data_IF_276476889791
#
_entry.id   IF_276476889791
#
_cell.length_a   1.000
_cell.length_b   1.000
_cell.length_c   1.000
_cell.angle_alpha   90.00
_cell.angle_beta   90.00
_cell.angle_gamma   90.00
#
_symmetry.space_group_name_H-M   'P 1'
#
loop_
_entity.id
_entity.type
_entity.pdbx_description
1 polymer ?
#
# COMPACT_ATOMS: atom_id res chain seq x y z
N UNK A 1 -21.19 -20.88 -6.70
CA UNK A 1 -20.73 -20.99 -5.55
C UNK A 1 -19.22 -20.98 -5.12
N UNK A 2 -18.86 -22.12 -6.48
CA UNK A 2 -17.50 -22.51 -6.36
C UNK A 2 -16.45 -21.85 -6.89
N UNK A 3 -16.85 -20.94 -7.66
CA UNK A 3 -15.99 -20.57 -8.98
C UNK A 3 -14.65 -19.46 -8.47
N UNK A 4 -14.17 -19.46 -6.83
CA UNK A 4 -13.07 -18.54 -6.36
C UNK A 4 -12.48 -19.11 -5.32
N UNK A 5 -12.61 -20.74 -5.20
CA UNK A 5 -11.87 -21.44 -3.68
C UNK A 5 -10.44 -21.28 -4.72
N UNK A 6 -9.75 -21.54 -5.95
CA UNK A 6 -8.62 -21.78 -6.64
C UNK A 6 -8.08 -20.24 -6.19
N UNK A 7 -8.40 -19.02 -6.35
CA UNK A 7 -7.39 -17.73 -6.08
C UNK A 7 -7.24 -17.63 -4.30
N UNK A 8 -8.49 -18.43 -3.62
CA UNK A 8 -8.11 -18.53 -2.03
C UNK A 8 -6.52 -19.48 -2.46
N UNK A 9 -6.99 -20.74 -2.95
CA UNK A 9 -5.71 -21.55 -2.52
C UNK A 9 -4.30 -21.31 -2.67
N UNK A 10 -4.31 -20.36 -3.99
CA UNK A 10 -3.28 -19.49 -4.49
C UNK A 10 -2.58 -18.54 -3.81
N UNK A 11 -3.37 -17.97 -3.25
CA UNK A 11 -2.86 -17.13 -2.44
C UNK A 11 -2.36 -17.27 -1.37
N UNK A 12 -3.39 -18.19 -0.83
CA UNK A 12 -3.00 -18.71 0.56
C UNK A 12 -1.83 -19.86 0.59
N UNK A 13 -1.34 -20.34 -0.78
CA UNK A 13 0.12 -20.90 -1.40
C UNK A 13 1.44 -20.20 -1.34
N UNK A 14 0.71 -19.29 -2.12
CA UNK A 14 1.69 -17.84 -2.48
C UNK A 14 2.05 -17.33 -0.88
N UNK A 15 1.61 -16.82 -0.15
CA UNK A 15 1.38 -16.51 1.33
C UNK A 15 2.47 -16.98 1.80
N UNK A 16 2.68 -18.78 2.15
CA UNK A 16 3.44 -20.03 2.66
C UNK A 16 4.66 -19.60 2.18
N UNK A 17 4.98 -19.95 0.90
CA UNK A 17 5.68 -19.36 -0.02
C UNK A 17 6.73 -17.92 0.63
N UNK A 18 5.80 -16.92 0.58
CA UNK A 18 6.63 -15.68 0.94
C UNK A 18 6.97 -15.56 2.17
N UNK A 19 6.10 -15.94 3.19
CA UNK A 19 6.27 -15.47 4.81
C UNK A 19 8.02 -15.79 5.33
N UNK A 20 8.46 -17.18 4.86
CA UNK A 20 9.64 -16.86 5.10
C UNK A 20 11.02 -16.71 4.13
N UNK A 21 10.60 -16.09 2.79
CA UNK A 21 11.43 -15.17 2.14
C UNK A 21 11.33 -13.98 3.12
N UNK A 22 10.56 -13.13 3.70
CA UNK A 22 9.90 -11.80 4.22
C UNK A 22 10.47 -12.02 5.43
N UNK A 23 10.27 -13.27 6.31
CA UNK A 23 11.23 -13.50 7.90
C UNK A 23 12.38 -13.60 7.66
N UNK A 24 13.21 -14.29 6.19
CA UNK A 24 14.64 -14.52 6.78
C UNK A 24 15.36 -13.13 6.13
N UNK A 25 14.52 -12.09 5.61
CA UNK A 25 15.04 -10.33 5.08
C UNK A 25 14.70 -9.70 6.40
N UNK A 26 13.69 -10.18 7.30
CA UNK A 26 13.01 -9.01 8.23
C UNK A 26 14.24 -9.15 9.20
N UNK A 27 14.81 -10.06 9.32
CA UNK A 27 15.14 -10.79 10.87
C UNK A 27 16.87 -10.86 10.75
N UNK A 28 17.61 -10.34 9.35
CA UNK A 28 18.59 -10.29 9.04
C UNK A 28 19.60 -9.39 9.68
N UNK A 29 20.21 -9.52 10.99
CA UNK A 29 21.12 -8.67 11.55
C UNK A 29 22.12 -8.24 10.52
N UNK A 30 22.63 -8.61 9.88
CA UNK A 30 23.33 -8.39 8.99
C UNK A 30 23.14 -7.14 7.94
N UNK A 31 21.83 -6.94 7.74
CA UNK A 31 21.26 -5.94 6.81
C UNK A 31 21.31 -4.46 7.28
N UNK A 32 21.59 -3.59 6.74
CA UNK A 32 21.17 -2.36 7.21
C UNK A 32 19.31 -1.64 7.26
N UNK A 33 19.04 -1.07 7.65
CA UNK A 33 17.97 -0.64 7.49
C UNK A 33 17.55 -0.16 5.83
N UNK A 34 18.27 0.07 5.43
CA UNK A 34 18.38 0.65 3.77
C UNK A 34 17.98 -0.63 3.41
N UNK A 35 19.02 -1.34 2.81
CA UNK A 35 19.45 -2.44 2.02
C UNK A 35 18.00 -3.56 2.89
N UNK A 36 17.23 -3.77 4.06
CA UNK A 36 16.66 -4.49 4.47
C UNK A 36 14.97 -4.48 3.56
N UNK A 37 14.60 -2.90 3.92
CA UNK A 37 13.37 -2.52 3.61
C UNK A 37 13.41 -2.20 2.00
N UNK A 38 14.17 -2.14 1.20
CA UNK A 38 14.56 -2.25 -0.58
C UNK A 38 14.46 -3.29 -0.42
N UNK A 39 15.25 -4.59 0.05
CA UNK A 39 14.82 -6.05 -0.32
C UNK A 39 13.28 -6.61 -0.23
N UNK A 40 12.90 -6.02 1.37
CA UNK A 40 11.12 -5.96 1.77
C UNK A 40 10.42 -5.53 0.56
N UNK A 41 10.52 -4.66 -0.24
CA UNK A 41 9.72 -4.14 -1.00
C UNK A 41 9.88 -4.44 -2.18
N UNK A 42 11.31 -4.85 -2.91
CA UNK A 42 11.08 -5.72 -4.31
C UNK A 42 10.18 -6.95 -4.20
N UNK A 43 10.70 -8.17 -3.09
CA UNK A 43 9.65 -9.02 -2.91
C UNK A 43 8.00 -9.02 -2.54
N UNK A 44 7.74 -7.75 -2.04
CA UNK A 44 6.20 -7.68 -1.97
C UNK A 44 6.32 -7.35 -3.56
N UNK A 45 6.90 -6.96 -4.10
CA UNK A 45 6.69 -6.64 -5.57
C UNK A 45 6.54 -7.40 -6.75
N UNK A 46 7.36 -8.55 -5.93
CA UNK A 46 7.36 -9.93 -7.04
C UNK A 46 6.48 -10.57 -6.40
N UNK A 47 6.28 -10.80 -5.23
CA UNK A 47 4.56 -11.26 -4.68
C UNK A 47 3.51 -10.75 -5.40
N UNK A 48 3.27 -9.49 -5.46
CA UNK A 48 1.73 -8.52 -6.16
C UNK A 48 1.69 -9.04 -7.71
N UNK A 49 3.24 -9.14 -8.72
CA UNK A 49 2.86 -9.50 -9.60
C UNK A 49 2.75 -11.10 -9.71
N UNK A 50 2.79 -11.74 -9.09
CA UNK A 50 2.50 -13.29 -9.24
C UNK A 50 1.23 -12.94 -9.45
N UNK A 51 0.31 -12.60 -7.94
CA UNK A 51 -1.11 -12.43 -7.97
C UNK A 51 -1.92 -11.40 -8.78
N UNK A 52 -1.82 -10.42 -9.26
CA UNK A 52 -2.00 -10.25 -10.39
C UNK A 52 -2.04 -10.85 -11.85
N UNK A 53 -1.18 -11.56 -11.99
CA UNK A 53 -1.00 -12.58 -12.87
C UNK A 53 -1.92 -13.72 -13.18
N UNK A 54 -2.10 -14.04 -12.12
CA UNK A 54 -2.66 -15.06 -11.65
C UNK A 54 -4.76 -15.10 -11.77
N UNK A 55 -4.51 -13.55 -11.24
CA UNK A 55 -6.39 -13.33 -11.07
C UNK A 55 -6.12 -12.64 -12.81
N UNK A 56 -5.36 -12.45 -13.64
CA UNK A 56 -5.01 -11.52 -14.92
C UNK A 56 -6.02 -10.67 -15.00
N UNK A 57 -5.66 -10.20 -13.96
CA UNK A 57 -5.31 -7.77 -13.44
C UNK A 57 -4.21 -7.21 -14.32
N UNK A 58 -4.80 -6.60 -15.11
CA UNK A 58 -4.25 -5.30 -15.33
C UNK A 58 -4.02 -4.24 -14.90
N UNK A 59 -2.63 -3.10 -14.27
CA UNK A 59 -3.58 -2.19 -13.68
C UNK A 59 -2.67 -0.87 -15.09
N UNK A 60 -3.68 0.09 -15.47
CA UNK A 60 -3.85 0.77 -16.33
C UNK A 60 -3.67 2.06 -15.53
N UNK A 61 -2.34 3.07 -15.85
CA UNK A 61 -2.05 4.28 -15.46
C UNK A 61 -2.07 5.31 -15.65
N UNK A 62 -2.73 6.30 -15.05
CA UNK A 62 -3.34 7.09 -15.86
C UNK A 62 -2.22 8.33 -14.88
N UNK A 63 -1.56 9.65 -15.93
CA UNK A 63 -0.33 10.04 -14.71
C UNK A 63 0.56 9.74 -14.64
N UNK A 64 1.62 9.74 -14.02
CA UNK A 64 3.04 9.22 -13.65
C UNK A 64 3.34 9.25 -12.17
N UNK A 65 4.16 7.96 -11.90
CA UNK A 65 5.05 8.48 -10.53
C UNK A 65 5.90 9.49 -11.06
N UNK A 66 5.90 9.96 -9.56
CA UNK A 66 7.28 11.05 -9.38
C UNK A 66 8.40 10.84 -9.68
N UNK A 67 9.48 11.35 -10.18
CA UNK A 67 10.75 10.67 -10.30
C UNK A 67 11.56 10.80 -9.12
N UNK A 68 11.02 11.77 -7.95
CA UNK A 68 11.42 12.03 -6.55
C UNK A 68 11.37 10.73 -5.57
N UNK A 69 11.96 10.89 -4.69
CA UNK A 69 12.12 10.02 -3.49
C UNK A 69 10.82 10.29 -2.12
N UNK A 70 11.17 9.55 -1.46
CA UNK A 70 10.74 10.44 -0.03
C UNK A 70 9.07 10.78 -0.31
N UNK A 71 7.96 10.19 -0.61
CA UNK A 71 6.86 10.64 -1.22
C UNK A 71 5.89 9.83 -0.29
N UNK A 72 5.06 10.93 0.44
CA UNK A 72 3.80 9.85 0.87
C UNK A 72 2.54 9.75 -0.22
N UNK A 73 2.79 8.53 -0.28
CA UNK A 73 0.88 8.55 -1.44
C UNK A 73 0.08 8.06 -0.87
N UNK A 74 -0.91 8.85 -1.25
CA UNK A 74 -2.09 8.96 -0.11
C UNK A 74 -3.30 8.26 -1.61
N UNK A 75 -4.08 6.56 -1.04
CA UNK A 75 -4.13 6.03 -1.88
C UNK A 75 -5.79 5.39 -1.16
N UNK A 76 -7.20 5.19 -1.71
CA UNK A 76 -8.25 5.47 -1.71
C UNK A 76 -7.93 3.11 -1.09
N UNK A 77 -9.15 3.33 -0.02
CA UNK A 77 -8.89 1.75 0.22
C UNK A 77 -9.99 1.01 0.04
N UNK A 78 -10.69 -0.16 -0.51
CA UNK A 78 -11.33 -1.08 -0.58
C UNK A 78 -11.19 -2.43 -0.29
N UNK A 79 -10.25 -2.81 -1.13
CA UNK A 79 -9.69 -4.32 -0.95
C UNK A 79 -8.42 -4.45 -0.62
N UNK A 80 -7.69 -5.79 -0.23
CA UNK A 80 -6.52 -5.87 -0.02
C UNK A 80 -6.14 -6.22 -1.37
N UNK A 81 -6.75 -6.02 -2.43
CA UNK A 81 -6.23 -6.45 -4.16
C UNK A 81 -5.30 -4.89 -4.13
N UNK A 82 -5.74 -3.26 -3.55
CA UNK A 82 -5.45 -2.31 -3.67
C UNK A 82 -4.09 -2.49 -3.37
N UNK A 83 -3.21 -3.10 -2.48
CA UNK A 83 -2.30 -3.05 -2.18
C UNK A 83 -1.42 -3.74 -3.60
N UNK A 84 -1.91 -4.96 -4.21
CA UNK A 84 -1.22 -6.03 -5.39
C UNK A 84 -1.23 -4.98 -6.64
N UNK A 85 -2.24 -4.12 -6.33
CA UNK A 85 -2.57 -3.04 -7.82
C UNK A 85 -1.10 -2.22 -7.58
N UNK A 86 -0.88 -1.97 -6.62
CA UNK A 86 -0.07 -0.50 -5.84
C UNK A 86 1.66 -0.94 -6.25
N UNK A 87 1.53 -1.83 -5.89
CA UNK A 87 2.65 -2.41 -5.43
C UNK A 87 3.48 -3.48 -7.05
N UNK A 88 2.60 -3.67 -7.54
CA UNK A 88 2.82 -3.63 -9.27
C UNK A 88 2.65 -2.49 -10.08
N UNK A 89 2.37 -1.47 -9.96
CA UNK A 89 2.83 -0.34 -9.93
C UNK A 89 4.05 0.67 -10.00
N UNK A 90 4.40 -0.12 -8.51
CA UNK A 90 5.40 0.85 -7.63
C UNK A 90 6.86 -0.08 -8.56
N UNK A 91 6.85 -0.87 -9.01
CA UNK A 91 7.87 -2.23 -9.66
C UNK A 91 8.10 -1.72 -11.31
N UNK A 92 6.93 -1.15 -11.40
CA UNK A 92 7.12 -0.64 -13.19
C UNK A 92 8.06 0.51 -13.08
N UNK A 93 7.89 1.45 -11.80
CA UNK A 93 8.48 3.06 -11.73
C UNK A 93 9.78 2.60 -10.05
N UNK A 94 10.75 1.76 -10.29
CA UNK A 94 11.39 1.11 -9.36
C UNK A 94 11.12 1.92 -7.66
N UNK A 95 9.94 2.02 -7.41
CA UNK A 95 9.48 2.70 -5.79
C UNK A 95 9.99 1.66 -4.98
N UNK A 96 10.80 2.23 -4.02
CA UNK A 96 10.53 0.92 -3.07
C UNK A 96 9.69 2.39 -1.24
N UNK A 97 9.12 1.60 -0.42
CA UNK A 97 8.74 2.15 0.13
C UNK A 97 7.83 1.29 1.41
N UNK A 98 7.32 1.47 2.33
CA UNK A 98 6.21 0.93 3.29
C UNK A 98 5.34 1.18 3.85
N UNK A 99 4.42 -0.07 3.44
CA UNK A 99 2.99 0.30 4.11
C UNK A 99 2.85 0.80 5.65
N UNK A 100 2.02 1.62 5.65
CA UNK A 100 1.42 2.03 7.19
C UNK A 100 -0.07 1.48 7.30
N UNK A 101 0.20 0.45 8.70
CA UNK A 101 -0.91 -0.47 8.82
C UNK A 101 -1.72 -0.35 10.36
N UNK A 102 -2.51 -0.46 10.25
CA UNK A 102 -2.76 -0.94 11.73
C UNK A 102 -2.31 -1.50 12.86
N UNK A 103 -1.98 -1.68 13.92
CA UNK A 103 -1.52 -3.03 15.11
C UNK A 103 -2.38 -3.72 14.93
N UNK A 104 -3.63 -3.91 14.84
CA UNK A 104 -4.65 -4.77 15.21
C UNK A 104 -4.49 -5.83 13.68
N UNK A 105 -3.94 -5.36 12.72
CA UNK A 105 -3.71 -6.16 11.34
C UNK A 105 -2.29 -7.15 11.85
N UNK A 106 -1.17 -6.70 12.10
CA UNK A 106 -0.34 -7.03 12.52
C UNK A 106 -0.52 -8.46 14.07
N UNK A 107 -1.21 -8.14 14.65
CA UNK A 107 -1.93 -8.86 15.48
C UNK A 107 -2.51 -9.73 15.50
N UNK A 108 -2.99 -9.98 14.09
CA UNK A 108 -4.06 -11.77 13.51
C UNK A 108 -2.78 -12.42 13.28
N UNK A 109 -3.69 -13.62 14.22
CA UNK A 109 -3.14 -15.02 14.46
C UNK A 109 -2.68 -15.40 13.13
N UNK A 110 -3.72 -15.35 11.94
CA UNK A 110 -3.80 -16.25 10.85
C UNK A 110 -2.77 -15.65 9.78
N UNK A 111 -2.28 -14.52 9.24
CA UNK A 111 -2.38 -13.50 8.75
C UNK A 111 -1.20 -11.96 9.54
N UNK A 112 -1.16 -12.40 10.52
CA UNK A 112 -0.48 -10.78 11.20
C UNK A 112 1.26 -10.98 10.84
N UNK A 113 1.70 -12.22 10.64
CA UNK A 113 3.04 -12.27 10.58
C UNK A 113 3.45 -11.75 9.01
N UNK A 114 2.59 -11.85 7.93
CA UNK A 114 2.72 -12.02 6.76
C UNK A 114 2.85 -10.22 6.24
N UNK A 115 1.77 -9.51 7.31
CA UNK A 115 2.10 -8.08 7.40
C UNK A 115 3.33 -7.17 7.86
N UNK A 116 3.55 -8.21 9.11
CA UNK A 116 4.70 -8.10 9.96
C UNK A 116 6.01 -8.01 9.28
N UNK A 117 6.17 -9.09 8.81
CA UNK A 117 7.86 -9.29 8.03
C UNK A 117 7.84 -8.92 6.89
N UNK A 118 6.65 -8.76 5.75
CA UNK A 118 6.81 -7.94 4.70
C UNK A 118 6.94 -6.66 5.11
N UNK A 119 7.39 -6.36 5.93
CA UNK A 119 7.94 -4.50 6.56
C UNK A 119 7.27 -3.46 6.78
N UNK A 120 5.83 -3.78 7.05
CA UNK A 120 4.87 -2.83 7.23
C UNK A 120 5.04 -2.27 8.77
N UNK A 121 4.61 -0.89 8.38
CA UNK A 121 5.10 -0.08 9.91
C UNK A 121 3.39 -0.23 10.45
N UNK A 122 3.12 -0.87 12.10
CA UNK A 122 2.26 -0.82 12.47
C UNK A 122 1.81 0.48 13.32
N UNK A 123 0.41 1.04 13.02
CA UNK A 123 0.53 2.30 13.81
C UNK A 123 -0.51 2.06 15.21
N UNK A 124 -0.88 2.19 16.40
CA UNK A 124 -1.63 2.05 17.34
C UNK A 124 -2.39 3.80 17.63
N UNK A 125 -3.66 3.43 17.24
CA UNK A 125 -4.31 4.61 17.31
C UNK A 125 -5.07 4.56 18.24
N UNK A 126 -4.92 3.88 19.62
CA UNK A 126 -5.70 3.53 20.45
C UNK A 126 -4.98 3.93 21.61
N UNK A 127 -2.94 3.81 21.82
CA UNK A 127 -2.39 4.13 23.02
C UNK A 127 -1.22 4.91 22.78
N UNK A 128 -1.57 6.80 23.33
CA UNK A 128 -0.61 7.57 23.07
C UNK A 128 0.43 7.31 22.83
N UNK A 129 1.03 6.34 23.45
CA UNK A 129 2.08 5.58 23.73
C UNK A 129 2.82 5.11 22.06
N UNK A 130 1.62 3.97 21.52
CA UNK A 130 1.74 3.57 20.47
C UNK A 130 2.43 4.70 19.19
N UNK A 131 1.20 5.42 19.47
CA UNK A 131 1.55 7.19 18.26
C UNK A 131 3.22 7.67 18.40
N UNK A 132 3.44 7.48 19.61
CA UNK A 132 4.83 8.20 19.55
C UNK A 132 6.05 7.18 18.98
N UNK A 133 5.81 5.58 19.21
CA UNK A 133 6.46 4.92 19.04
C UNK A 133 6.74 4.99 17.48
N UNK A 134 5.83 4.69 16.86
CA UNK A 134 5.24 4.83 15.53
C UNK A 134 6.14 6.28 14.28
N UNK A 135 5.97 6.99 15.18
CA UNK A 135 6.47 8.58 14.53
C UNK A 135 7.99 8.24 14.58
N UNK A 136 8.51 7.80 16.15
CA UNK A 136 9.91 7.30 16.16
C UNK A 136 10.61 6.33 15.18
N UNK A 137 9.88 5.10 14.68
CA UNK A 137 9.89 4.07 13.55
C UNK A 137 9.99 4.91 12.44
N UNK A 138 9.02 5.38 12.26
CA UNK A 138 9.38 6.20 10.78
C UNK A 138 10.68 7.32 10.64
N UNK A 139 10.66 8.04 11.78
CA UNK A 139 12.04 9.13 11.72
C UNK A 139 13.17 8.48 11.85
N UNK A 140 13.13 7.34 12.11
CA UNK A 140 14.70 6.21 12.62
C UNK A 140 14.86 5.90 10.36
N UNK A 141 13.87 4.91 10.26
CA UNK A 141 13.95 4.26 8.80
C UNK A 141 13.82 5.28 7.96
N UNK A 142 13.62 6.54 7.77
CA UNK A 142 13.85 7.80 6.42
C UNK A 142 15.29 8.32 7.33
N UNK A 143 15.49 8.05 8.28
CA UNK A 143 17.13 8.93 8.57
C UNK A 143 17.95 7.88 8.05
N UNK A 144 17.57 6.46 7.78
CA UNK A 144 18.72 5.15 7.59
C UNK A 144 18.58 5.16 6.17
N UNK A 145 17.36 5.44 5.46
CA UNK A 145 16.95 5.11 3.74
C UNK A 145 15.82 5.70 3.45
N UNK A 146 16.69 7.51 2.87
CA UNK A 146 15.77 8.60 2.83
C UNK A 146 15.31 8.41 1.74
N UNK A 147 15.52 7.49 0.83
CA UNK A 147 14.77 7.33 -0.42
C UNK A 147 13.20 6.64 -0.72
N UNK A 148 13.06 5.72 0.86
CA UNK A 148 11.88 5.34 0.92
C UNK A 148 10.42 6.42 0.88
N UNK A 149 9.95 5.78 0.24
CA UNK A 149 8.50 6.10 -0.09
C UNK A 149 7.69 5.24 1.31
N UNK A 150 6.45 6.20 1.80
CA UNK A 150 5.40 5.30 2.60
C UNK A 150 3.93 5.49 1.58
N UNK A 151 3.34 4.84 1.94
CA UNK A 151 2.11 4.29 1.41
C UNK A 151 0.95 4.13 2.36
N UNK A 152 -0.05 4.79 2.14
CA UNK A 152 -1.03 5.08 3.33
C UNK A 152 -2.37 5.14 2.80
N UNK A 153 -3.23 4.22 3.27
CA UNK A 153 -4.83 4.59 3.02
C UNK A 153 -5.65 5.88 4.36
N UNK A 154 -5.65 6.51 3.79
CA UNK A 154 -5.69 7.66 4.53
C UNK A 154 -7.51 7.67 5.79
N UNK A 155 -8.13 6.62 4.80
CA UNK A 155 -9.27 6.46 5.88
C UNK A 155 -9.20 5.17 6.85
N UNK A 156 -7.69 4.80 6.88
CA UNK A 156 -8.22 3.99 7.77
C UNK A 156 -8.09 2.70 7.86
N UNK A 157 -9.19 2.22 7.09
CA UNK A 157 -10.13 0.90 7.05
C UNK A 157 -10.48 0.90 5.52
N UNK A 158 -11.14 -0.20 5.17
CA UNK A 158 -11.69 -0.32 4.05
C UNK A 158 -13.08 0.59 3.60
N UNK A 159 -13.59 1.17 2.60
CA UNK A 159 -14.38 1.74 2.76
C UNK A 159 -15.27 1.20 1.48
N UNK A 160 -16.68 0.88 2.28
CA UNK A 160 -17.66 -0.06 0.97
C UNK A 160 -18.58 1.04 0.51
N UNK A 161 -18.72 1.85 0.58
CA UNK A 161 -19.83 3.22 0.68
C UNK A 161 -19.50 3.30 -1.03
N UNK A 162 -20.07 4.60 -1.53
CA UNK A 162 -20.06 5.23 -2.87
C UNK A 162 -18.74 6.54 -2.30
N UNK A 163 -17.98 6.50 -3.43
CA UNK A 163 -16.58 7.68 -3.49
C UNK A 163 -15.56 6.75 -2.88
N UNK A 164 -14.98 7.86 -1.67
CA UNK A 164 -13.95 7.63 -1.04
C UNK A 164 -14.85 7.72 0.10
N UNK A 165 -14.33 7.22 1.59
CA UNK A 165 -14.48 7.61 2.97
C UNK A 165 -14.02 8.97 3.29
N UNK A 166 -13.88 9.30 5.10
CA UNK A 166 -13.61 10.24 5.52
C UNK A 166 -12.02 9.90 6.08
N UNK A 167 -11.18 10.75 5.73
CA UNK A 167 -9.91 10.63 6.03
C UNK A 167 -9.47 11.30 7.32
N UNK A 168 -8.66 10.23 8.15
CA UNK A 168 -7.77 10.45 9.53
C UNK A 168 -6.58 11.35 9.04
N UNK A 169 -6.24 12.24 9.90
CA UNK A 169 -5.38 12.85 10.04
C UNK A 169 -4.45 12.59 10.14
N UNK A 170 -4.16 11.21 10.00
CA UNK A 170 -2.62 10.32 10.00
C UNK A 170 -1.55 10.90 8.98
N UNK A 171 -2.10 11.13 7.64
CA UNK A 171 -1.35 11.33 6.71
C UNK A 171 -0.79 12.93 6.42
N UNK A 172 -1.37 13.58 7.10
CA UNK A 172 -0.88 14.87 6.88
C UNK A 172 -0.04 14.97 8.04
N UNK A 173 -0.16 14.87 9.56
CA UNK A 173 0.64 14.40 10.30
C UNK A 173 2.64 13.60 10.09
N UNK A 174 2.04 12.63 9.22
CA UNK A 174 3.39 12.15 8.89
C UNK A 174 3.92 12.80 7.62
N UNK A 175 3.38 13.49 6.88
CA UNK A 175 3.96 14.20 5.43
C UNK A 175 4.12 15.92 6.22
N UNK A 176 3.79 16.39 7.25
CA UNK A 176 4.57 17.74 7.70
C UNK A 176 5.92 17.58 8.90
N UNK A 177 5.42 16.01 9.95
CA UNK A 177 6.80 15.60 10.82
C UNK A 177 7.78 15.27 9.55
N UNK A 178 8.16 14.78 8.33
CA UNK A 178 8.70 14.08 8.15
C UNK A 178 9.33 14.98 6.43
N UNK A 179 8.32 16.60 6.26
CA UNK A 179 8.87 16.77 5.30
C UNK A 179 8.68 15.82 4.02
N UNK A 180 7.84 15.22 3.61
CA UNK A 180 7.64 14.45 2.54
C UNK A 180 6.50 15.35 1.30
N UNK A 181 6.54 15.20 0.15
CA UNK A 181 5.89 15.33 -0.70
C UNK A 181 4.65 14.43 -0.65
N UNK A 182 3.77 14.66 -0.60
CA UNK A 182 2.06 14.10 -0.68
C UNK A 182 1.76 13.78 -2.16
N UNK A 183 1.34 12.56 -2.62
CA UNK A 183 1.01 12.35 -4.04
C UNK A 183 -0.39 11.61 -3.65
N UNK A 184 -1.58 12.25 -4.37
CA UNK A 184 -3.02 11.50 -4.28
C UNK A 184 -2.95 10.16 -5.29
N UNK A 185 -3.39 8.97 -4.93
CA UNK A 185 -3.31 8.30 -6.11
C UNK A 185 -4.94 7.31 -5.99
N UNK A 186 -5.63 7.76 -6.88
CA UNK A 186 -7.06 7.13 -7.15
C UNK A 186 -7.51 5.92 -7.74
N UNK A 187 -7.74 4.88 -6.94
CA UNK A 187 -8.10 3.91 -7.83
C UNK A 187 -9.60 3.67 -8.02
N UNK A 188 -10.05 3.79 -9.24
CA UNK A 188 -11.50 3.96 -9.97
C UNK A 188 -11.86 3.04 -9.72
N UNK A 189 -11.72 1.88 -10.38
CA UNK A 189 -12.46 -0.06 -10.38
C UNK A 189 -12.79 -0.19 -8.68
N UNK A 190 -13.66 -0.70 -8.06
CA UNK A 190 -14.25 -1.20 -6.94
C UNK A 190 -13.18 -2.83 -7.16
N UNK A 191 -12.65 -2.83 -6.46
CA UNK A 191 -11.64 -3.88 -6.13
C UNK A 191 -12.24 -5.03 -5.89
N UNK A 192 -12.89 -4.71 -4.70
CA UNK A 192 -13.77 -5.63 -4.16
C UNK A 192 -14.43 -6.64 -4.89
N UNK A 193 -15.40 -6.58 -5.65
CA UNK A 193 -16.10 -6.58 -6.79
C UNK A 193 -15.20 -7.15 -8.03
N UNK A 194 -13.55 -6.19 -8.40
CA UNK A 194 -12.72 -6.87 -9.32
C UNK A 194 -12.36 -8.40 -8.60
N UNK A 195 -11.91 -8.17 -7.24
CA UNK A 195 -11.40 -9.64 -6.77
C UNK A 195 -12.54 -10.73 -6.35
N UNK A 196 -14.04 -10.39 -6.25
CA UNK A 196 -14.63 -11.43 -6.06
C UNK A 196 -15.10 -12.33 -7.64
N UNK A 197 -15.11 -11.17 -8.73
CA UNK A 197 -14.95 -11.90 -9.98
C UNK A 197 -13.78 -12.87 -10.57
N UNK A 198 -12.67 -12.35 -10.45
CA UNK A 198 -11.61 -12.63 -10.76
C UNK A 198 -11.05 -13.73 -10.05
N UNK A 199 -10.15 -15.03 -10.73
CA UNK A 199 -9.47 -14.75 -11.74
C UNK A 199 -10.47 -14.97 -13.43
N UNK A 200 -10.03 -13.60 -14.01
CA UNK A 200 -10.20 -13.26 -15.38
C UNK A 200 -10.07 -14.53 -16.83
N UNK A 201 -10.61 -14.64 -18.02
CA UNK A 201 -10.69 -15.55 -19.07
C UNK A 201 -9.83 -14.27 -19.79
N UNK A 202 -9.92 -12.95 -19.77
CA UNK A 202 -9.35 -12.11 -20.65
C UNK A 202 -8.59 -10.77 -19.72
N UNK A 203 -7.87 -10.26 -19.78
CA UNK A 203 -7.19 -9.47 -19.00
C UNK A 203 -7.84 -8.47 -18.52
N UNK A 204 -8.40 -7.93 -17.01
CA UNK A 204 -9.52 -7.02 -17.04
C UNK A 204 -8.30 -6.05 -16.56
N UNK A 205 -8.57 -4.61 -17.27
CA UNK A 205 -7.79 -3.51 -16.78
C UNK A 205 -8.60 -2.85 -15.70
N UNK A 206 -7.67 -2.46 -14.72
CA UNK A 206 -7.90 -1.78 -13.60
C UNK A 206 -7.51 -0.16 -13.78
N UNK A 207 -8.04 1.04 -13.67
CA UNK A 207 -7.71 1.95 -13.63
C UNK A 207 -7.31 3.06 -12.79
N UNK A 208 -5.98 3.67 -12.57
CA UNK A 208 -5.45 4.16 -11.43
C UNK A 208 -4.49 5.58 -11.84
N UNK A 209 -5.33 6.39 -11.16
CA UNK A 209 -4.88 7.74 -11.59
C UNK A 209 -3.99 8.27 -10.46
N UNK A 210 -2.45 8.77 -10.84
CA UNK A 210 -1.69 9.29 -10.23
C UNK A 210 -1.94 10.69 -10.61
N UNK A 211 -2.28 11.57 -9.18
CA UNK A 211 -2.14 13.02 -9.00
C UNK A 211 -1.40 13.71 -8.93
N UNK A 212 -1.06 15.24 -9.37
CA UNK A 212 0.00 15.93 -8.90
C UNK A 212 0.11 15.79 -6.93
N UNK A 213 1.47 16.35 -7.29
CA UNK A 213 1.63 16.82 -5.31
C UNK A 213 0.55 17.85 -4.58
N UNK A 214 0.17 17.52 -3.68
CA UNK A 214 -0.79 18.07 -3.07
C UNK A 214 -0.53 18.69 -1.35
N UNK A 215 -0.83 19.82 -1.28
CA UNK A 215 -0.67 20.78 0.12
C UNK A 215 -0.51 19.57 1.39
N UNK A 216 0.45 19.34 1.69
CA UNK A 216 -0.42 18.51 3.62
C UNK A 216 -1.12 18.77 4.75
N UNK A 217 -1.61 20.02 4.07
CA UNK A 217 -2.50 21.15 5.03
C UNK A 217 -3.71 20.21 4.66
N UNK A 218 -4.19 20.27 3.81
CA UNK A 218 -5.40 20.11 3.29
C UNK A 218 -5.42 18.84 1.99
N UNK A 219 -4.84 17.52 2.17
CA UNK A 219 -4.81 16.36 1.78
C UNK A 219 -6.27 15.83 0.99
N UNK A 220 -7.07 16.11 2.14
CA UNK A 220 -8.52 15.31 2.00
C UNK A 220 -9.29 16.32 0.68
N UNK A 221 -8.72 17.62 1.18
CA UNK A 221 -10.39 18.72 0.34
C UNK A 221 -9.19 18.43 -1.22
N UNK A 222 -8.11 18.77 -1.14
CA UNK A 222 -7.45 18.44 -2.41
C UNK A 222 -7.23 17.53 -3.38
N UNK A 223 -7.53 15.91 -2.51
CA UNK A 223 -7.62 14.52 -2.98
C UNK A 223 -9.21 14.09 -3.68
N UNK A 224 -9.90 15.36 -3.02
CA UNK A 224 -11.89 14.75 -3.53
C UNK A 224 -11.81 15.36 -4.78
N UNK A 225 -10.45 16.80 -4.82
CA UNK A 225 -10.70 17.52 -6.27
C UNK A 225 -10.16 16.76 -7.17
N UNK A 226 -8.84 16.05 -6.91
CA UNK A 226 -8.43 15.24 -7.88
C UNK A 226 -9.30 14.00 -8.12
N UNK A 227 -10.47 13.19 -7.44
CA UNK A 227 -10.70 12.28 -7.48
C UNK A 227 -11.93 12.84 -8.43
N UNK A 228 -12.43 13.71 -8.43
CA UNK A 228 -13.92 14.12 -8.94
C UNK A 228 -13.05 14.14 -10.37
N UNK A 229 -11.51 15.02 -10.88
CA UNK A 229 -11.51 15.36 -12.04
C UNK A 229 -10.95 14.00 -12.98
N UNK A 230 -10.89 12.66 -12.30
CA UNK A 230 -10.57 11.64 -12.66
C UNK A 230 -11.78 10.54 -13.05
N UNK A 231 -13.27 11.17 -12.60
CA UNK A 231 -13.97 10.41 -12.78
C UNK A 231 -14.56 11.25 -14.15
N UNK A 232 -14.55 12.58 -14.27
CA UNK A 232 -14.89 13.63 -15.44
C UNK A 232 -14.36 13.06 -16.81
N UNK A 233 -13.22 12.32 -16.91
CA UNK A 233 -12.45 11.96 -18.26
C UNK A 233 -13.00 10.62 -18.33
#
# INVERSE_FOLDING_TARGET
MFKDLRKYIYMIWLGKKYIPIYHRIYDDASLSLYDRYHRLSEERQNYSKRVVEFLNVRPVVHGSLPEENKVLYVINHRSLLDIIVMETIFAAGPKAGMWIAKQTLLDNRIYGKFFEYSGCIAVDLQEGKGLLTFFKTIKQVLSEAPDLNLYIFPEGERYGGEGIGPFQPGAEKIARANKMTVVPVFINDRLEKVFKAAPFKTPYDVHVHIGAPVDPKNIEAEYHTFMKSCLDT
#
